data_IF_885017526119
#
_entry.id   IF_885017526119
#
_cell.length_a   1.000
_cell.length_b   1.000
_cell.length_c   1.000
_cell.angle_alpha   90.00
_cell.angle_beta   90.00
_cell.angle_gamma   90.00
#
_symmetry.space_group_name_H-M   'P 1'
#
loop_
_entity.id
_entity.type
_entity.pdbx_description
1 polymer ?
#
# COMPACT_ATOMS: atom_id res chain seq x y z
N UNK A 1 -12.20 -10.79 -9.16
CA UNK A 1 -10.82 -9.95 -9.30
C UNK A 1 -11.20 -9.30 -10.66
N UNK A 2 -10.79 -8.04 -10.77
CA UNK A 2 -10.83 -7.10 -12.10
C UNK A 2 -9.56 -7.11 -12.60
N UNK A 3 -9.53 -7.60 -14.12
CA UNK A 3 -8.18 -7.29 -14.43
C UNK A 3 -8.18 -7.00 -16.04
N UNK A 4 -8.92 -5.89 -16.11
CA UNK A 4 -9.40 -5.09 -17.01
C UNK A 4 -7.76 -4.48 -17.12
N UNK A 5 -7.30 -4.11 -16.65
CA UNK A 5 -5.64 -3.04 -16.52
C UNK A 5 -4.41 -3.99 -16.93
N UNK A 6 -4.42 -5.36 -17.19
CA UNK A 6 -3.31 -6.26 -17.45
C UNK A 6 -3.47 -5.83 -18.87
N UNK A 7 -2.70 -5.53 -19.78
CA UNK A 7 -2.49 -5.50 -21.22
C UNK A 7 -2.05 -7.26 -21.27
N UNK A 8 -2.60 -8.23 -22.42
CA UNK A 8 -1.81 -9.16 -23.06
C UNK A 8 -1.62 -10.36 -21.99
N UNK A 9 -1.62 -9.79 -20.32
CA UNK A 9 -1.14 -11.16 -19.68
C UNK A 9 -2.08 -11.73 -18.86
N UNK A 10 -3.12 -11.49 -19.24
CA UNK A 10 -4.46 -12.17 -18.30
C UNK A 10 -4.34 -13.83 -18.82
N UNK A 11 -4.18 -14.71 -19.52
CA UNK A 11 -3.94 -16.13 -19.55
C UNK A 11 -2.92 -16.62 -18.64
N UNK A 12 -1.43 -16.04 -18.96
CA UNK A 12 -0.80 -16.31 -17.73
C UNK A 12 -1.02 -15.78 -16.04
N UNK A 13 -1.41 -15.12 -16.02
CA UNK A 13 -2.12 -14.47 -14.76
C UNK A 13 -3.32 -15.96 -14.01
N UNK A 14 -4.01 -15.74 -15.23
CA UNK A 14 -5.14 -17.19 -15.06
C UNK A 14 -4.35 -18.62 -14.28
N UNK A 15 -3.69 -18.97 -15.51
CA UNK A 15 -2.72 -20.28 -15.26
C UNK A 15 -1.70 -20.35 -13.93
N UNK A 16 -1.16 -18.98 -13.64
CA UNK A 16 -0.59 -19.18 -12.17
C UNK A 16 -1.34 -19.24 -11.11
N UNK A 17 -2.48 -18.25 -11.00
CA UNK A 17 -3.08 -18.59 -9.75
C UNK A 17 -4.07 -20.37 -9.60
N UNK A 18 -4.17 -20.57 -11.24
CA UNK A 18 -4.93 -22.21 -11.00
C UNK A 18 -4.04 -23.02 -10.15
N UNK A 19 -2.77 -22.52 -11.04
CA UNK A 19 -1.56 -23.58 -9.83
C UNK A 19 -1.47 -23.51 -8.69
N UNK A 20 -1.48 -22.44 -8.23
CA UNK A 20 -1.02 -21.93 -6.95
C UNK A 20 -2.38 -22.21 -5.54
N UNK A 21 -3.70 -21.80 -6.62
CA UNK A 21 -4.64 -22.18 -5.86
C UNK A 21 -4.93 -23.84 -5.91
N UNK A 22 -4.86 -24.79 -6.67
CA UNK A 22 -4.88 -26.01 -6.78
C UNK A 22 -4.21 -26.28 -5.34
N UNK A 23 -3.34 -26.54 -5.07
CA UNK A 23 -2.71 -26.75 -4.00
C UNK A 23 -3.44 -26.09 -2.34
N UNK A 24 -4.24 -25.05 -2.47
CA UNK A 24 -4.66 -24.14 -1.19
C UNK A 24 -5.95 -25.00 -1.56
N UNK A 25 -6.65 -26.03 -2.12
CA UNK A 25 -7.80 -26.21 -1.91
C UNK A 25 -9.43 -25.83 -2.83
N UNK A 26 -8.23 -24.37 -3.52
CA UNK A 26 -9.28 -23.69 -3.79
C UNK A 26 -9.89 -23.45 -5.31
N UNK A 27 -10.68 -23.07 -5.61
CA UNK A 27 -11.11 -22.87 -7.67
C UNK A 27 -11.18 -21.63 -8.19
N UNK A 28 -10.12 -21.22 -9.17
CA UNK A 28 -10.47 -20.16 -10.09
C UNK A 28 -11.22 -20.42 -11.21
N UNK A 29 -12.31 -19.81 -11.14
CA UNK A 29 -12.96 -19.23 -13.18
C UNK A 29 -12.92 -18.30 -13.01
N UNK A 30 -12.99 -17.97 -14.59
CA UNK A 30 -12.97 -16.79 -15.29
C UNK A 30 -14.17 -16.41 -15.79
N UNK A 31 -14.76 -15.30 -15.76
CA UNK A 31 -16.24 -14.61 -16.21
C UNK A 31 -15.59 -13.64 -17.02
N UNK A 32 -15.62 -13.45 -18.40
CA UNK A 32 -14.93 -12.44 -18.83
C UNK A 32 -13.63 -11.86 -18.99
N UNK A 33 -13.63 -10.61 -18.48
CA UNK A 33 -12.24 -10.45 -18.13
C UNK A 33 -12.40 -10.25 -16.57
N UNK A 34 -13.17 -10.30 -15.93
CA UNK A 34 -12.98 -10.79 -14.34
C UNK A 34 -12.74 -12.93 -14.02
N UNK A 35 -11.42 -12.40 -12.86
CA UNK A 35 -11.68 -13.77 -12.44
C UNK A 35 -12.11 -14.06 -10.75
N UNK A 36 -12.66 -15.76 -10.81
CA UNK A 36 -13.59 -15.35 -9.38
C UNK A 36 -12.59 -16.61 -8.71
N UNK A 37 -12.14 -16.05 -7.33
CA UNK A 37 -11.28 -17.52 -6.77
C UNK A 37 -12.03 -17.58 -5.42
N UNK A 38 -12.61 -18.62 -5.27
CA UNK A 38 -13.31 -19.65 -4.04
C UNK A 38 -12.36 -20.31 -3.38
N UNK A 39 -13.26 -20.44 -2.15
CA UNK A 39 -11.78 -21.33 -1.30
C UNK A 39 -11.13 -20.80 -0.65
N UNK A 40 -10.22 -19.05 -1.16
CA UNK A 40 -9.13 -18.94 -0.55
C UNK A 40 -9.69 -17.42 0.12
N UNK A 41 -8.89 -17.23 1.38
CA UNK A 41 -9.10 -15.98 2.18
C UNK A 41 -8.34 -15.00 0.85
N UNK A 42 -9.07 -13.73 1.43
CA UNK A 42 -8.93 -12.25 0.34
C UNK A 42 -7.11 -11.75 0.15
N UNK A 43 -6.67 -12.08 2.07
CA UNK A 43 -5.12 -12.18 1.88
C UNK A 43 -4.54 -12.93 0.97
N UNK A 44 -4.53 -14.09 0.59
CA UNK A 44 -3.72 -15.08 0.53
C UNK A 44 -4.29 -14.99 -1.06
N UNK A 45 -4.56 -14.61 -1.58
CA UNK A 45 -4.67 -14.16 -3.23
C UNK A 45 -4.41 -12.76 -3.40
N UNK A 46 -4.09 -11.74 -2.92
CA UNK A 46 -3.89 -10.75 -2.93
C UNK A 46 -2.27 -11.07 -2.74
N UNK A 47 -1.59 -11.67 -1.89
CA UNK A 47 -0.33 -12.07 -1.67
C UNK A 47 -0.09 -12.82 -3.06
N UNK A 48 -0.65 -13.79 -3.74
CA UNK A 48 -0.36 -14.76 -4.68
C UNK A 48 -0.35 -13.44 -6.20
N UNK A 49 -1.16 -12.38 -6.29
CA UNK A 49 -0.75 -11.46 -7.10
C UNK A 49 0.16 -10.45 -6.42
N UNK A 50 0.41 -10.00 -5.59
CA UNK A 50 1.86 -9.61 -5.53
C UNK A 50 2.69 -10.57 -6.47
N UNK A 51 3.22 -11.51 -5.89
CA UNK A 51 4.06 -12.65 -6.55
C UNK A 51 4.11 -13.02 -8.25
N UNK A 52 2.49 -12.94 -8.37
CA UNK A 52 2.96 -13.08 -9.94
C UNK A 52 3.46 -11.56 -10.22
N UNK A 53 2.75 -10.25 -10.19
CA UNK A 53 3.33 -9.17 -10.62
C UNK A 53 4.95 -9.19 -10.35
N UNK A 54 5.55 -9.27 -9.49
CA UNK A 54 6.73 -9.46 -8.93
C UNK A 54 8.02 -10.28 -9.81
N UNK A 55 7.32 -11.46 -10.45
CA UNK A 55 7.90 -12.02 -10.98
C UNK A 55 7.88 -11.93 -12.63
N UNK A 56 6.89 -11.10 -12.88
CA UNK A 56 6.47 -10.73 -14.25
C UNK A 56 7.36 -9.04 -14.75
N UNK A 57 7.88 -8.78 -13.50
CA UNK A 57 8.46 -7.16 -13.53
C UNK A 57 7.31 -6.26 -13.37
N UNK A 58 6.86 -6.15 -12.90
CA UNK A 58 5.20 -5.31 -12.98
C UNK A 58 5.01 -4.73 -11.83
N UNK A 59 6.46 -4.58 -11.23
CA UNK A 59 5.95 -4.63 -9.77
C UNK A 59 5.62 -2.98 -9.01
N UNK A 60 5.59 -2.27 -10.23
CA UNK A 60 5.15 -0.67 -9.98
C UNK A 60 3.44 -0.90 -9.89
N UNK A 61 3.12 -1.87 -10.57
CA UNK A 61 1.54 -2.33 -10.52
C UNK A 61 0.94 -2.72 -8.88
N UNK A 62 -0.42 -1.87 -8.45
CA UNK A 62 -0.90 -2.24 -7.41
C UNK A 62 -2.15 -3.22 -7.35
N UNK A 63 -1.56 -4.06 -6.00
CA UNK A 63 -2.50 -4.52 -5.83
C UNK A 63 -3.72 -3.87 -5.16
N UNK A 64 -4.81 -3.39 -5.33
CA UNK A 64 -6.03 -2.65 -4.57
C UNK A 64 -7.20 -3.98 -4.22
N UNK A 65 -7.51 -3.94 -2.82
CA UNK A 65 -8.81 -4.29 -2.15
C UNK A 65 -9.71 -3.10 -1.95
N UNK A 66 -10.78 -3.59 -2.67
CA UNK A 66 -12.24 -2.46 -3.05
C UNK A 66 -13.12 -3.34 -3.03
N UNK A 67 -14.10 -3.65 -1.63
CA UNK A 67 -15.35 -4.14 -1.86
C UNK A 67 -15.71 -5.75 -1.85
N UNK A 68 -14.25 -6.31 -1.36
CA UNK A 68 -14.07 -7.49 -1.96
C UNK A 68 -13.71 -8.13 -3.18
N UNK A 69 -13.30 -6.82 -4.08
CA UNK A 69 -12.75 -7.18 -4.91
C UNK A 69 -11.52 -7.20 -5.29
N UNK A 70 -10.57 -7.75 -5.88
CA UNK A 70 -9.37 -7.28 -5.96
C UNK A 70 -9.00 -6.75 -7.08
N UNK A 71 -8.63 -5.56 -7.52
CA UNK A 71 -8.23 -4.68 -9.08
C UNK A 71 -7.08 -4.81 -9.08
N UNK A 72 -6.03 -5.11 -10.15
CA UNK A 72 -4.55 -4.34 -10.52
C UNK A 72 -4.51 -3.25 -11.22
N UNK A 73 -4.04 -1.94 -10.32
CA UNK A 73 -3.96 -0.88 -10.30
C UNK A 73 -2.17 -0.46 -11.19
N UNK A 74 -2.30 0.31 -12.30
CA UNK A 74 -0.77 0.89 -13.11
C UNK A 74 -0.93 1.82 -12.05
N UNK A 75 0.70 2.33 -11.68
CA UNK A 75 1.80 3.15 -10.91
C UNK A 75 0.98 4.24 -10.86
N UNK A 76 0.93 4.50 -12.49
CA UNK A 76 0.16 6.47 -12.43
C UNK A 76 -1.23 6.59 -12.11
N UNK A 77 -2.16 5.58 -11.69
CA UNK A 77 -3.09 5.73 -11.27
C UNK A 77 -3.51 5.64 -9.29
N UNK A 78 -2.35 4.84 -9.23
CA UNK A 78 -2.08 4.69 -7.67
C UNK A 78 -1.49 5.41 -7.07
N UNK A 79 -2.30 6.91 -6.73
CA UNK A 79 -2.21 7.68 -6.23
C UNK A 79 -2.02 7.71 -4.74
N UNK A 80 -0.56 7.24 -4.36
CA UNK A 80 -0.41 7.73 -3.13
C UNK A 80 1.15 8.69 -2.71
N UNK A 81 0.87 10.06 -2.20
CA UNK A 81 1.72 11.03 -2.38
C UNK A 81 3.04 10.31 -1.67
N UNK A 82 3.61 10.22 -2.43
CA UNK A 82 5.29 9.68 -2.08
C UNK A 82 5.42 10.26 -0.84
N UNK A 83 5.79 9.88 0.25
CA UNK A 83 6.02 10.46 1.70
C UNK A 83 7.57 10.82 1.26
N UNK A 84 7.62 11.93 0.49
CA UNK A 84 9.28 12.59 0.45
C UNK A 84 8.76 14.09 0.69
N UNK A 85 7.72 14.27 1.33
CA UNK A 85 7.65 15.49 1.72
C UNK A 85 8.90 15.39 3.01
N UNK A 86 9.78 16.31 2.98
CA UNK A 86 11.14 16.24 4.37
C UNK A 86 10.35 16.57 5.37
N UNK A 87 9.94 15.59 6.48
CA UNK A 87 9.67 15.70 7.85
C UNK A 87 10.85 15.22 8.21
N UNK A 88 12.45 16.21 8.25
CA UNK A 88 13.43 16.12 9.11
C UNK A 88 12.93 15.47 10.56
N UNK A 89 13.08 14.07 11.52
CA UNK A 89 12.36 13.58 12.25
C UNK A 89 12.79 15.05 13.64
N UNK A 90 12.09 15.22 14.40
CA UNK A 90 12.58 16.32 15.31
C UNK A 90 13.54 16.15 16.28
N UNK A 91 14.97 16.75 16.11
CA UNK A 91 16.22 16.49 16.64
C UNK A 91 15.73 16.05 18.10
N UNK A 92 16.34 14.91 19.15
CA UNK A 92 16.48 14.45 20.30
C UNK A 92 16.18 15.25 21.01
N UNK A 93 17.01 16.41 20.67
CA UNK A 93 16.53 17.49 22.25
C UNK A 93 14.92 18.31 22.60
N UNK A 94 14.57 18.32 21.29
CA UNK A 94 13.11 19.13 21.03
C UNK A 94 11.94 17.95 21.61
N UNK A 95 12.14 16.57 21.68
CA UNK A 95 11.42 15.38 21.90
C UNK A 95 11.48 14.99 23.81
N UNK A 96 12.39 15.61 24.10
CA UNK A 96 13.06 15.31 25.91
C UNK A 96 12.74 16.48 26.71
N UNK A 97 12.15 16.01 27.93
CA UNK A 97 11.69 17.17 29.07
C UNK A 97 12.99 17.41 29.96
N UNK A 98 14.14 16.89 29.19
CA UNK A 98 15.09 17.48 30.26
C UNK A 98 16.39 18.43 29.43
N UNK A 99 17.66 19.05 29.80
CA UNK A 99 18.31 20.50 29.11
C UNK A 99 19.12 19.42 28.55
N UNK A 100 19.35 18.96 27.22
CA UNK A 100 20.90 18.78 26.96
C UNK A 100 21.78 19.67 26.51
N UNK A 101 22.92 19.29 27.43
CA UNK A 101 24.07 20.11 27.41
C UNK A 101 24.78 20.51 25.83
N UNK A 102 24.77 21.60 26.06
CA UNK A 102 25.13 22.06 24.23
C UNK A 102 23.74 22.74 23.34
N UNK A 103 22.50 23.04 23.69
CA UNK A 103 21.48 23.02 22.99
C UNK A 103 21.29 24.76 23.30
N UNK A 104 20.79 25.37 22.59
CA UNK A 104 20.65 27.05 22.88
C UNK A 104 19.19 26.95 23.81
N UNK A 105 19.05 27.28 25.11
CA UNK A 105 18.15 27.59 25.50
C UNK A 105 16.93 27.78 25.41
N UNK A 106 15.62 27.37 24.67
CA UNK A 106 14.61 28.12 24.68
C UNK A 106 13.91 29.13 25.79
N UNK A 107 14.31 30.38 25.23
CA UNK A 107 13.67 31.76 25.90
C UNK A 107 11.99 31.50 25.92
N UNK A 108 11.06 31.56 26.94
CA UNK A 108 10.41 31.51 26.63
C UNK A 108 9.08 32.13 26.45
N UNK A 109 7.95 32.92 25.84
CA UNK A 109 7.64 33.70 25.21
C UNK A 109 6.72 34.35 26.23
N UNK A 110 7.24 35.69 26.70
CA UNK A 110 6.91 36.37 27.52
C UNK A 110 5.01 36.65 26.99
N UNK A 111 4.66 35.88 28.48
CA UNK A 111 2.90 35.81 28.88
C UNK A 111 2.41 37.30 28.01
N UNK A 112 2.22 37.79 26.97
CA UNK A 112 1.37 39.15 26.25
C UNK A 112 0.08 39.21 27.53
N UNK A 113 0.47 39.89 28.75
CA UNK A 113 -0.80 40.07 29.55
C UNK A 113 -2.09 41.07 28.80
N UNK A 114 -2.94 40.13 28.80
CA UNK A 114 -4.78 41.46 28.01
C UNK A 114 -4.40 42.19 28.43
N UNK A 115 -4.94 43.42 28.14
CA UNK A 115 -5.22 44.47 28.54
C UNK A 115 -7.11 44.37 28.14
N UNK A 116 -7.86 44.52 29.21
CA UNK A 116 -9.21 45.00 28.68
C UNK A 116 -10.17 45.91 29.63
N UNK A 117 -10.59 46.93 28.67
CA UNK A 117 -11.20 48.24 29.02
C UNK A 117 -11.80 48.39 31.06
#
# INVERSE_FOLDING_TARGET
MDLARLPGKIGSAVDFLREHVKSLNGRVSTKGNQIQVEGLKHKEVKLLLHKFLRHNGLDDHRVLSQSGILEIVPPHLATHPKQGAATTPPPAAATMPYLFPGAPVPVAPDKKRRKKS
#
